data_IF_101004871252
#
_entry.id   IF_101004871252
#
_cell.length_a   1.000
_cell.length_b   1.000
_cell.length_c   1.000
_cell.angle_alpha   90.00
_cell.angle_beta   90.00
_cell.angle_gamma   90.00
#
_symmetry.space_group_name_H-M   'P 1'
#
loop_
_entity.id
_entity.type
_entity.pdbx_description
1 polymer ?
#
# COMPACT_ATOMS: atom_id res chain seq x y z
N UNK A 1 36.91 -20.32 -9.41
CA UNK A 1 35.08 -20.44 -9.06
C UNK A 1 34.77 -18.76 -8.21
N UNK A 2 35.08 -17.74 -8.30
CA UNK A 2 34.60 -16.84 -7.56
C UNK A 2 34.19 -15.80 -8.57
N UNK A 3 34.63 -15.92 -9.74
CA UNK A 3 34.21 -14.73 -10.75
C UNK A 3 32.73 -15.15 -11.27
N UNK A 4 31.92 -16.55 -11.08
CA UNK A 4 30.58 -15.98 -11.18
C UNK A 4 29.76 -15.39 -9.75
N UNK A 5 30.23 -15.67 -8.85
CA UNK A 5 29.76 -14.91 -7.77
C UNK A 5 29.96 -13.45 -7.56
N UNK A 6 30.69 -12.80 -8.25
CA UNK A 6 31.02 -11.25 -8.08
C UNK A 6 30.22 -10.85 -9.75
N UNK A 7 29.81 -11.53 -10.34
CA UNK A 7 28.95 -11.11 -11.59
C UNK A 7 27.51 -10.63 -11.15
N UNK A 8 27.03 -9.41 -11.27
CA UNK A 8 25.83 -8.27 -10.97
C UNK A 8 24.52 -9.04 -11.84
N UNK A 9 25.08 -9.65 -13.31
CA UNK A 9 24.00 -10.07 -14.18
C UNK A 9 22.73 -10.84 -13.62
N UNK A 10 23.51 -11.73 -12.23
CA UNK A 10 22.37 -12.63 -12.08
C UNK A 10 21.28 -12.13 -10.99
N UNK A 11 21.55 -10.95 -10.42
CA UNK A 11 21.39 -10.04 -9.14
C UNK A 11 20.09 -9.27 -9.83
N UNK A 12 20.65 -8.25 -11.30
CA UNK A 12 19.98 -7.84 -12.40
C UNK A 12 18.59 -8.90 -12.51
N UNK A 13 19.16 -9.98 -13.39
CA UNK A 13 18.29 -10.99 -13.75
C UNK A 13 16.94 -11.53 -13.06
N UNK A 14 17.32 -11.79 -11.34
CA UNK A 14 16.31 -11.48 -10.52
C UNK A 14 15.71 -11.10 -9.87
N UNK A 15 16.21 -9.41 -10.35
CA UNK A 15 15.31 -8.22 -10.01
C UNK A 15 14.56 -7.98 -11.16
N UNK A 16 14.94 -8.19 -12.20
CA UNK A 16 13.96 -7.89 -13.32
C UNK A 16 12.85 -9.04 -13.48
N UNK A 17 13.02 -10.29 -12.95
CA UNK A 17 12.12 -11.09 -13.29
C UNK A 17 10.94 -11.09 -11.76
N UNK A 18 11.82 -10.76 -10.69
CA UNK A 18 10.73 -10.39 -9.49
C UNK A 18 10.06 -9.37 -10.43
N UNK A 19 10.33 -8.04 -9.93
CA UNK A 19 9.48 -7.09 -10.81
C UNK A 19 8.59 -7.09 -12.05
N UNK A 20 8.69 -8.03 -12.86
CA UNK A 20 7.91 -8.70 -14.14
C UNK A 20 6.45 -9.36 -13.23
N UNK A 21 7.50 -9.99 -12.51
CA UNK A 21 6.10 -10.86 -11.61
C UNK A 21 5.23 -9.99 -11.01
N UNK A 22 5.68 -8.79 -10.29
CA UNK A 22 4.62 -8.28 -9.13
C UNK A 22 3.99 -7.12 -10.44
N UNK A 23 4.43 -6.52 -11.18
CA UNK A 23 3.60 -6.00 -12.62
C UNK A 23 2.63 -6.78 -13.46
N UNK A 24 3.22 -7.56 -13.90
CA UNK A 24 2.03 -8.91 -14.24
C UNK A 24 1.20 -9.50 -13.99
N UNK A 25 1.42 -9.84 -12.30
CA UNK A 25 0.98 -10.70 -11.35
C UNK A 25 0.11 -11.81 -12.38
N UNK A 26 1.00 -12.68 -13.10
CA UNK A 26 0.95 -13.82 -13.07
C UNK A 26 0.39 -15.14 -12.56
N UNK A 27 -1.03 -15.18 -12.95
CA UNK A 27 -1.79 -16.72 -11.72
C UNK A 27 -2.85 -15.81 -10.89
N UNK A 28 -2.85 -14.37 -10.90
CA UNK A 28 -3.28 -13.22 -9.78
C UNK A 28 -2.81 -13.34 -8.86
N UNK A 29 -1.90 -14.21 -8.35
CA UNK A 29 -1.23 -14.09 -7.20
C UNK A 29 -0.81 -12.66 -6.33
N UNK A 30 -0.75 -12.75 -5.32
CA UNK A 30 -0.38 -11.34 -4.55
C UNK A 30 0.80 -10.95 -4.69
N UNK A 31 1.20 -9.33 -5.04
CA UNK A 31 2.72 -9.20 -5.61
C UNK A 31 3.54 -9.00 -3.86
N UNK A 32 3.18 -9.18 -2.64
CA UNK A 32 3.75 -10.01 -2.18
C UNK A 32 5.11 -11.50 -1.98
N UNK A 33 3.93 -11.98 -2.95
CA UNK A 33 4.58 -13.36 -2.88
C UNK A 33 5.83 -13.67 -3.88
N UNK A 34 5.54 -13.05 -5.69
CA UNK A 34 6.93 -12.62 -6.18
C UNK A 34 8.29 -11.67 -5.32
N UNK A 35 7.47 -10.75 -5.07
CA UNK A 35 8.83 -9.94 -4.07
C UNK A 35 9.59 -11.03 -3.13
N UNK A 36 8.85 -11.18 -2.09
CA UNK A 36 9.43 -12.76 -1.07
C UNK A 36 10.01 -14.06 -1.66
N UNK A 37 10.05 -14.67 -2.68
CA UNK A 37 10.11 -15.37 -4.25
C UNK A 37 11.67 -15.01 -4.50
N UNK A 38 11.73 -13.44 -5.03
CA UNK A 38 12.57 -12.45 -5.41
C UNK A 38 14.09 -12.70 -4.69
N UNK A 39 13.47 -12.50 -3.57
CA UNK A 39 14.18 -12.09 -2.29
C UNK A 39 14.98 -13.03 -1.89
N UNK A 40 14.14 -14.48 -1.32
CA UNK A 40 14.32 -15.72 -0.84
C UNK A 40 15.34 -16.21 -1.81
N UNK A 41 15.32 -16.03 -3.23
CA UNK A 41 16.42 -16.53 -4.61
C UNK A 41 17.54 -15.66 -4.00
N UNK A 42 17.50 -14.59 -3.89
CA UNK A 42 18.69 -13.68 -3.95
C UNK A 42 19.73 -14.52 -2.50
N UNK A 43 18.56 -14.64 -1.44
CA UNK A 43 19.40 -15.27 0.08
C UNK A 43 19.95 -16.75 -0.40
N UNK A 44 19.44 -17.41 -0.89
CA UNK A 44 19.75 -18.68 -1.28
C UNK A 44 20.81 -19.43 -2.22
N UNK A 45 20.85 -18.02 -3.03
CA UNK A 45 22.29 -17.81 -4.31
C UNK A 45 23.33 -17.47 -3.69
N UNK A 46 23.31 -17.39 -2.29
CA UNK A 46 24.69 -16.28 -1.40
C UNK A 46 24.58 -15.12 -2.07
N UNK A 47 23.88 -14.29 -2.48
CA UNK A 47 23.80 -13.49 -2.90
C UNK A 47 23.95 -11.83 -2.33
N UNK A 48 22.55 -12.42 -0.98
CA UNK A 48 22.69 -11.67 -0.51
C UNK A 48 22.76 -12.26 1.47
N UNK A 49 23.26 -11.96 1.95
CA UNK A 49 23.38 -12.83 3.38
C UNK A 49 21.91 -12.41 4.10
N UNK A 50 21.81 -13.43 4.87
CA UNK A 50 20.51 -13.90 5.72
C UNK A 50 20.58 -12.76 6.61
N UNK A 51 21.28 -12.07 7.36
CA UNK A 51 21.71 -11.09 8.38
C UNK A 51 20.82 -9.80 7.85
N UNK A 52 21.28 -9.10 6.33
CA UNK A 52 21.16 -8.26 5.78
C UNK A 52 19.94 -7.99 5.47
N UNK A 53 18.90 -9.10 5.04
CA UNK A 53 17.81 -9.38 4.80
C UNK A 53 16.90 -9.38 5.53
N UNK A 54 17.19 -9.59 6.81
CA UNK A 54 16.52 -9.55 7.92
C UNK A 54 16.48 -8.38 8.67
N UNK A 55 17.43 -7.62 8.78
CA UNK A 55 17.50 -5.79 9.45
C UNK A 55 17.30 -5.33 8.20
N UNK A 56 17.25 -5.67 6.71
CA UNK A 56 15.96 -4.83 5.66
C UNK A 56 14.19 -5.05 6.25
N UNK A 57 13.80 -6.10 6.51
CA UNK A 57 12.64 -6.32 6.83
C UNK A 57 12.31 -5.04 8.37
N UNK A 58 13.66 -5.69 9.16
CA UNK A 58 13.69 -4.32 10.53
C UNK A 58 13.56 -3.10 10.34
N UNK A 59 13.94 -2.60 9.03
CA UNK A 59 14.19 -0.99 8.76
C UNK A 59 12.34 -0.63 8.37
N UNK A 60 12.19 -1.97 7.96
CA UNK A 60 10.29 -1.28 7.35
C UNK A 60 9.36 -1.23 8.57
N UNK A 61 10.01 -1.65 9.44
CA UNK A 61 9.55 -1.30 10.89
C UNK A 61 8.05 -0.16 11.11
N UNK A 62 8.60 0.90 10.59
CA UNK A 62 8.61 2.61 10.95
C UNK A 62 7.20 2.53 9.83
N UNK A 63 7.29 1.56 8.61
CA UNK A 63 6.45 1.85 7.90
C UNK A 63 5.04 1.09 8.26
N UNK A 64 5.64 -0.55 8.59
CA UNK A 64 4.77 -0.95 9.08
C UNK A 64 3.79 -0.40 9.70
N UNK A 65 4.15 0.13 11.14
CA UNK A 65 3.67 1.32 12.19
C UNK A 65 2.90 1.86 11.44
N UNK A 66 3.29 2.70 10.62
CA UNK A 66 2.61 4.06 10.02
C UNK A 66 1.22 3.31 9.51
N UNK A 67 1.34 2.41 9.05
CA UNK A 67 0.45 1.97 7.83
C UNK A 67 -0.87 1.45 9.34
N UNK A 68 -0.09 0.98 9.68
CA UNK A 68 -1.37 -0.22 11.13
C UNK A 68 -1.87 1.03 12.00
N UNK A 69 -1.19 2.40 12.07
CA UNK A 69 -1.62 3.22 12.93
C UNK A 69 -2.44 4.00 12.19
N UNK A 70 -2.78 4.49 10.87
CA UNK A 70 -3.51 4.87 9.93
C UNK A 70 -4.50 4.03 9.21
N UNK A 71 -4.58 3.00 9.30
CA UNK A 71 -5.82 1.72 9.61
C UNK A 71 -6.54 1.61 10.28
N UNK A 72 -5.74 2.15 11.49
CA UNK A 72 -6.87 1.86 12.93
C UNK A 72 -7.19 3.14 13.24
N UNK A 73 -6.51 4.15 12.96
CA UNK A 73 -7.23 5.70 12.93
C UNK A 73 -8.72 5.81 12.10
N UNK A 74 -8.14 5.38 10.92
CA UNK A 74 -9.66 5.25 9.80
C UNK A 74 -10.23 4.35 10.40
N UNK A 75 -10.65 3.37 11.00
CA UNK A 75 -11.03 2.15 11.57
C UNK A 75 -12.65 2.97 12.64
N UNK A 76 -11.39 3.46 13.78
CA UNK A 76 -11.90 4.48 14.45
C UNK A 76 -13.05 5.67 13.86
N UNK A 77 -11.85 6.54 12.86
CA UNK A 77 -13.07 7.21 12.60
C UNK A 77 -14.32 6.87 11.83
N UNK A 78 -14.57 5.69 11.18
CA UNK A 78 -15.52 4.91 11.05
C UNK A 78 -16.94 4.80 11.94
N UNK A 79 -16.09 3.82 13.17
CA UNK A 79 -16.59 3.62 13.80
C UNK A 79 -17.53 4.44 14.91
N UNK A 80 -17.17 5.87 15.21
CA UNK A 80 -17.41 6.94 15.88
C UNK A 80 -18.60 7.58 14.67
N UNK A 81 -18.91 7.46 13.45
CA UNK A 81 -19.38 7.79 12.64
C UNK A 81 -19.14 9.02 11.91
N UNK A 82 -17.92 9.82 12.29
CA UNK A 82 -17.65 10.51 11.50
C UNK A 82 -17.91 11.04 10.03
N UNK A 83 -17.41 9.93 9.56
CA UNK A 83 -17.90 10.05 8.28
C UNK A 83 -19.39 10.23 7.55
N UNK A 84 -20.41 10.19 8.31
CA UNK A 84 -21.68 9.63 8.05
C UNK A 84 -21.93 11.46 8.62
N UNK A 85 -21.56 11.86 9.87
CA UNK A 85 -21.67 13.03 10.51
C UNK A 85 -21.05 14.34 8.72
N UNK A 86 -20.13 14.15 8.32
CA UNK A 86 -19.48 14.55 6.86
C UNK A 86 -20.56 14.71 5.86
N UNK A 87 -20.43 13.38 5.33
CA UNK A 87 -21.98 13.02 5.03
C UNK A 87 -23.24 13.63 4.71
N UNK A 88 -23.68 13.61 5.66
CA UNK A 88 -24.97 14.47 6.30
C UNK A 88 -24.57 15.83 5.73
N UNK A 89 -23.70 16.30 6.70
CA UNK A 89 -23.11 17.73 6.88
C UNK A 89 -22.93 18.54 4.78
N UNK A 90 -22.30 17.95 4.32
CA UNK A 90 -22.15 17.85 2.81
C UNK A 90 -23.55 17.68 2.35
N UNK A 91 -24.71 17.52 2.51
CA UNK A 91 -26.09 17.17 1.29
C UNK A 91 -26.72 18.30 2.30
N UNK A 92 -26.77 18.78 3.69
CA UNK A 92 -27.18 20.32 3.78
C UNK A 92 -26.81 21.09 3.13
N UNK A 93 -25.30 20.96 2.71
CA UNK A 93 -24.73 22.42 2.52
C UNK A 93 -25.27 22.28 1.08
N UNK A 94 -25.48 20.74 0.17
CA UNK A 94 -25.84 21.08 -1.34
C UNK A 94 -26.79 22.18 -1.46
N UNK A 95 -27.78 22.02 -0.90
CA UNK A 95 -29.12 22.84 -0.96
C UNK A 95 -29.82 22.64 -2.13
N UNK A 96 -30.07 21.26 -2.59
CA UNK A 96 -30.61 19.62 -3.64
C UNK A 96 -29.72 20.11 -4.73
N UNK A 97 -28.61 20.47 -5.18
CA UNK A 97 -28.24 20.74 -6.66
C UNK A 97 -26.61 19.60 -6.54
N UNK A 98 -26.99 18.51 -7.25
CA UNK A 98 -26.08 17.36 -7.29
C UNK A 98 -24.66 17.68 -7.72
N UNK A 99 -24.20 19.10 -8.53
CA UNK A 99 -23.42 19.71 -8.87
C UNK A 99 -22.49 19.31 -7.49
N UNK A 100 -23.01 20.94 -6.41
CA UNK A 100 -22.46 21.32 -5.04
C UNK A 100 -22.29 20.30 -4.21
N UNK A 101 -23.49 19.16 -4.29
CA UNK A 101 -23.07 18.07 -3.72
C UNK A 101 -21.99 17.29 -3.80
N UNK A 102 -21.82 16.90 -5.43
CA UNK A 102 -20.34 16.30 -5.90
C UNK A 102 -19.09 17.11 -5.40
N UNK A 103 -19.07 17.96 -5.37
CA UNK A 103 -18.08 19.14 -5.14
C UNK A 103 -17.54 18.68 -4.11
N UNK A 104 -18.89 18.87 -2.73
CA UNK A 104 -18.41 18.89 -1.57
C UNK A 104 -17.92 17.69 -1.38
N UNK A 105 -18.09 16.45 -1.77
CA UNK A 105 -17.91 15.01 -1.37
C UNK A 105 -16.81 14.77 -1.59
N UNK A 106 -16.25 15.47 -2.57
CA UNK A 106 -14.84 15.52 -3.52
C UNK A 106 -13.92 16.16 -2.92
N UNK A 107 -14.22 17.41 -2.46
CA UNK A 107 -13.45 18.03 -1.32
C UNK A 107 -13.30 17.22 -0.01
N UNK A 108 -14.41 16.80 0.65
CA UNK A 108 -14.06 15.75 2.00
C UNK A 108 -12.91 14.30 1.57
N UNK A 109 -13.58 13.58 0.45
CA UNK A 109 -12.36 12.85 0.28
C UNK A 109 -11.15 13.18 -0.07
N UNK A 110 -11.20 14.39 -0.90
CA UNK A 110 -9.24 14.63 -0.66
C UNK A 110 -9.08 15.12 0.58
N UNK A 111 -9.47 15.79 1.27
CA UNK A 111 -8.98 16.27 3.26
C UNK A 111 -9.12 14.68 3.34
N UNK A 112 -9.55 13.56 3.27
CA UNK A 112 -9.38 12.21 4.31
C UNK A 112 -8.89 11.67 3.21
N UNK A 113 -8.12 11.63 2.02
CA UNK A 113 -6.95 11.21 1.71
C UNK A 113 -5.40 11.59 1.65
N UNK A 114 -5.57 12.89 1.95
CA UNK A 114 -4.08 13.94 2.55
C UNK A 114 -4.15 12.96 3.80
N UNK A 115 -5.06 12.74 4.93
CA UNK A 115 -5.04 12.72 6.05
C UNK A 115 -5.06 11.16 6.67
N UNK A 116 -5.66 9.90 5.50
CA UNK A 116 -5.78 8.80 5.35
C UNK A 116 -5.23 8.23 4.14
N UNK A 117 -4.77 7.17 4.92
CA UNK A 117 -3.96 6.23 3.32
C UNK A 117 -4.80 6.38 2.41
N UNK A 118 -4.77 6.33 0.98
CA UNK A 118 -5.60 5.80 -0.33
C UNK A 118 -6.40 4.56 0.18
N UNK A 119 -5.97 3.86 0.69
CA UNK A 119 -6.40 1.94 1.01
C UNK A 119 -7.92 2.72 2.29
N UNK A 120 -7.65 3.52 3.10
CA UNK A 120 -8.62 3.82 3.84
C UNK A 120 -9.69 4.79 3.30
N UNK A 121 -9.53 5.50 2.50
CA UNK A 121 -10.42 6.45 1.63
C UNK A 121 -11.49 5.25 0.51
N UNK A 122 -10.60 4.89 0.08
CA UNK A 122 -11.31 3.34 -0.40
C UNK A 122 -12.52 3.08 0.17
N UNK A 123 -11.97 2.62 1.45
CA UNK A 123 -13.12 2.00 2.24
C UNK A 123 -14.36 2.92 2.87
N UNK A 124 -13.87 3.91 2.38
CA UNK A 124 -14.89 5.27 3.27
C UNK A 124 -15.83 5.99 2.34
N UNK A 125 -15.48 5.70 1.18
CA UNK A 125 -16.10 6.39 -0.65
C UNK A 125 -16.70 5.25 -0.82
N UNK A 126 -16.74 4.14 -0.71
CA UNK A 126 -17.83 3.51 -1.43
C UNK A 126 -18.96 3.25 -0.16
N UNK A 127 -19.76 3.58 -0.70
CA UNK A 127 -21.46 3.61 0.03
C UNK A 127 -21.61 1.78 0.57
N UNK A 128 -21.56 1.39 1.13
CA UNK A 128 -22.68 -0.01 1.87
C UNK A 128 -24.05 0.69 1.63
#
# INVERSE_FOLDING_TARGET
MNAILNSPFPVWAIAAVTALGVITRPFRLPEAIWAVLGALTLCVSGRLPWLEALHAVGKGTDVYLFLTGMMLASELARREGLFDYMAVLAARKANGSATRLFFLLYCVGTVVTILMSNDATAVVLTPA
#
